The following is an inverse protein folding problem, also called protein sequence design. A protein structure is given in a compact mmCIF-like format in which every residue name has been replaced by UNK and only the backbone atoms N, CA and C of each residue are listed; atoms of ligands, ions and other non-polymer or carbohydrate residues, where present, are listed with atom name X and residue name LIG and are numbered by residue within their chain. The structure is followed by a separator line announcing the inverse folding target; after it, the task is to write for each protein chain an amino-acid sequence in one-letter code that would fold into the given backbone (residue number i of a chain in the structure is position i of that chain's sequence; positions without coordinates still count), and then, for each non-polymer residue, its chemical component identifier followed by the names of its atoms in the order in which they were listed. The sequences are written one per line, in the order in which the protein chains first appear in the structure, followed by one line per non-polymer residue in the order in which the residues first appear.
data_IF_388294319626
#
_entry.id   IF_388294319626
#
_cell.length_a   1.000
_cell.length_b   1.000
_cell.length_c   1.000
_cell.angle_alpha   90.00
_cell.angle_beta   90.00
_cell.angle_gamma   90.00
#
_symmetry.space_group_name_H-M   'P 1'
#
loop_
_entity.id
_entity.type
_entity.pdbx_description
1 polymer ?
#
# COMPACT_ATOMS: atom_id res chain seq x y z
N UNK A 1 -25.85 -14.88 14.87
CA UNK A 1 -24.40 -14.36 14.60
C UNK A 1 -24.05 -12.79 15.18
N UNK A 2 -23.79 -12.38 15.65
CA UNK A 2 -23.20 -10.88 16.17
C UNK A 2 -22.33 -10.33 15.16
N UNK A 3 -22.90 -9.40 13.83
CA UNK A 3 -22.48 -9.20 12.98
C UNK A 3 -20.93 -8.58 13.26
N UNK A 4 -20.07 -7.87 12.80
CA UNK A 4 -18.46 -7.59 12.86
C UNK A 4 -19.22 -6.48 12.72
N UNK A 5 -18.58 -5.64 12.81
CA UNK A 5 -18.67 -3.93 12.93
C UNK A 5 -18.79 -3.36 11.60
N UNK A 6 -19.17 -2.77 11.13
CA UNK A 6 -20.03 -2.27 10.06
C UNK A 6 -18.43 -1.10 9.13
N UNK A 7 -17.81 -0.58 10.49
CA UNK A 7 -16.55 -0.18 10.38
C UNK A 7 -14.98 -0.87 10.17
N UNK A 8 -15.44 -2.01 10.14
CA UNK A 8 -14.32 -2.95 9.48
C UNK A 8 -14.31 -3.71 8.67
N UNK A 9 -13.21 -3.28 7.58
CA UNK A 9 -13.32 -3.65 6.18
C UNK A 9 -12.43 -4.61 5.82
N UNK A 10 -11.04 -5.04 6.58
CA UNK A 10 -10.48 -6.02 6.07
C UNK A 10 -10.79 -7.34 6.30
N UNK A 11 -10.52 -8.29 5.49
CA UNK A 11 -10.75 -9.28 5.55
C UNK A 11 -12.26 -9.85 5.77
N UNK A 12 -12.96 -9.27 5.15
CA UNK A 12 -14.51 -9.52 4.94
C UNK A 12 -14.68 -9.49 4.04
N UNK A 13 -15.65 -11.22 3.48
CA UNK A 13 -16.56 -10.99 2.28
C UNK A 13 -17.31 -9.70 1.64
N UNK A 14 -17.00 -9.18 0.16
CA UNK A 14 -17.90 -7.98 -0.17
C UNK A 14 -17.42 -6.28 0.59
N UNK A 15 -16.32 -6.34 1.37
CA UNK A 15 -15.84 -5.09 2.01
C UNK A 15 -14.24 -4.83 1.47
N UNK A 16 -13.81 -3.48 0.53
CA UNK A 16 -12.71 -3.59 -0.16
C UNK A 16 -12.01 -2.31 0.84
N UNK A 17 -10.50 -2.41 0.56
CA UNK A 17 -9.79 -1.32 1.33
C UNK A 17 -10.33 0.31 0.60
N UNK A 18 -11.05 0.20 -0.63
CA UNK A 18 -11.55 1.46 -1.27
C UNK A 18 -12.60 2.04 -0.54
N UNK A 19 -13.37 1.09 0.11
CA UNK A 19 -14.77 1.15 0.90
C UNK A 19 -14.13 1.83 2.02
N UNK A 20 -13.75 1.49 2.82
CA UNK A 20 -12.65 2.43 3.84
C UNK A 20 -12.12 3.59 3.73
N UNK A 21 -11.03 3.72 2.64
CA UNK A 21 -10.93 4.68 2.26
C UNK A 21 -11.70 5.78 1.69
N UNK A 22 -13.15 5.92 1.24
CA UNK A 22 -14.25 6.27 1.07
C UNK A 22 -14.95 7.04 2.25
N UNK A 23 -15.02 5.81 3.21
CA UNK A 23 -15.67 6.67 4.76
C UNK A 23 -14.74 7.17 5.51
N UNK A 24 -13.23 7.13 5.75
CA UNK A 24 -13.05 7.79 6.44
C UNK A 24 -12.41 9.18 5.65
N UNK A 25 -12.63 9.52 4.31
CA UNK A 25 -12.83 10.68 3.48
C UNK A 25 -14.06 11.63 4.39
N UNK A 26 -14.96 10.63 4.22
CA UNK A 26 -16.35 10.95 4.66
C UNK A 26 -16.51 11.54 6.34
N UNK A 27 -15.71 11.07 6.91
CA UNK A 27 -15.86 11.68 8.35
C UNK A 27 -14.86 12.74 8.22
N UNK A 28 -13.82 13.11 7.36
CA UNK A 28 -12.90 13.88 7.06
C UNK A 28 -14.09 15.08 6.97
N UNK A 29 -14.70 14.83 5.48
CA UNK A 29 -15.82 15.72 4.99
C UNK A 29 -16.95 16.40 5.69
N UNK A 30 -17.38 15.34 6.90
CA UNK A 30 -18.30 16.01 8.29
C UNK A 30 -17.31 17.18 9.24
N UNK A 31 -16.43 17.50 9.17
CA UNK A 31 -15.42 18.26 10.52
C UNK A 31 -14.68 17.67 11.12
N UNK A 32 -14.64 15.86 11.09
CA UNK A 32 -13.37 15.63 12.18
C UNK A 32 -11.83 15.49 11.08
N UNK A 33 -11.22 16.66 11.74
CA UNK A 33 -10.09 17.41 11.20
C UNK A 33 -9.17 16.30 11.51
N UNK A 34 -9.01 15.63 12.88
CA UNK A 34 -7.85 14.51 13.56
C UNK A 34 -8.30 13.35 13.33
N UNK A 35 -7.20 12.94 13.63
CA UNK A 35 -7.51 11.25 13.14
C UNK A 35 -6.40 10.75 14.27
N UNK A 36 -6.50 9.66 15.30
CA UNK A 36 -6.27 8.92 15.56
C UNK A 36 -5.52 7.70 14.78
N UNK A 37 -4.52 7.64 14.66
CA UNK A 37 -3.86 6.75 14.08
C UNK A 37 -2.79 5.53 15.28
N UNK A 38 -3.78 4.26 14.90
CA UNK A 38 -3.04 2.65 15.56
C UNK A 38 -2.93 2.27 15.22
N UNK A 39 -1.32 1.50 15.39
CA UNK A 39 -0.20 0.97 14.82
C UNK A 39 -0.20 -0.13 16.10
N UNK A 40 -0.16 -1.35 15.84
CA UNK A 40 -0.25 -2.43 16.59
C UNK A 40 1.06 -3.07 16.85
N UNK A 41 1.84 -3.14 17.66
CA UNK A 41 3.05 -3.75 17.43
C UNK A 41 2.98 -5.27 17.45
N UNK A 42 3.61 -5.88 15.81
CA UNK A 42 3.35 -7.34 15.74
C UNK A 42 2.51 -7.75 16.02
N UNK A 43 1.39 -7.57 15.91
CA UNK A 43 -0.22 -7.72 15.71
C UNK A 43 -0.18 -9.34 16.24
N UNK A 44 0.27 -10.04 15.05
CA UNK A 44 -0.16 -11.47 14.62
C UNK A 44 0.78 -11.98 15.44
N UNK A 45 1.95 -11.85 15.69
CA UNK A 45 2.68 -12.66 16.91
C UNK A 45 2.65 -12.43 18.37
N UNK A 46 1.82 -11.81 18.76
CA UNK A 46 1.29 -11.19 19.77
C UNK A 46 0.12 -11.67 20.05
N UNK A 47 -1.25 -12.36 19.57
CA UNK A 47 -2.23 -12.75 20.02
C UNK A 47 -2.20 -13.33 21.21
N UNK A 48 -2.86 -13.41 22.37
CA UNK A 48 -2.66 -14.49 23.50
C UNK A 48 -3.67 -15.53 22.90
N UNK A 49 -3.34 -16.60 22.90
CA UNK A 49 -4.07 -17.85 22.98
C UNK A 49 -5.29 -17.88 23.88
N UNK A 50 -5.30 -17.90 24.95
CA UNK A 50 -6.65 -18.35 26.01
C UNK A 50 -7.91 -17.34 25.65
N UNK A 51 -6.84 -15.78 25.44
CA UNK A 51 -7.92 -14.64 25.25
C UNK A 51 -8.95 -14.86 23.91
N UNK A 52 -8.14 -15.68 22.90
CA UNK A 52 -8.80 -15.69 21.48
C UNK A 52 -9.68 -16.57 21.99
N UNK A 53 -9.41 -17.66 22.32
CA UNK A 53 -9.90 -19.24 23.04
C UNK A 53 -11.41 -18.59 23.73
N UNK A 54 -11.28 -17.97 24.57
CA UNK A 54 -12.12 -17.71 25.48
C UNK A 54 -13.25 -16.64 24.41
N UNK A 55 -13.01 -16.08 23.85
CA UNK A 55 -14.34 -15.54 22.56
C UNK A 55 -14.53 -16.11 21.71
N UNK A 56 -13.69 -17.04 21.11
CA UNK A 56 -14.06 -17.95 19.78
C UNK A 56 -15.60 -18.97 20.74
N UNK A 57 -15.30 -19.30 22.16
CA UNK A 57 -15.88 -19.78 23.34
C UNK A 57 -17.43 -19.33 23.38
N UNK A 58 -17.39 -18.04 22.88
CA UNK A 58 -18.55 -17.54 23.39
C UNK A 58 -19.71 -17.71 22.01
N UNK A 59 -18.58 -17.87 20.83
CA UNK A 59 -19.70 -18.19 19.47
C UNK A 59 -19.72 -19.84 18.69
N UNK A 60 -18.62 -20.39 19.31
CA UNK A 60 -18.92 -21.85 18.54
C UNK A 60 -18.90 -22.60 19.95
N UNK A 61 -20.22 -23.53 19.89
CA UNK A 61 -20.40 -24.39 21.06
C UNK A 61 -19.72 -25.59 21.02
N UNK A 62 -19.25 -25.78 19.76
CA UNK A 62 -18.65 -27.04 19.40
C UNK A 62 -17.16 -27.38 19.68
N UNK A 63 -16.88 -27.78 20.79
CA UNK A 63 -15.81 -28.53 21.66
C UNK A 63 -14.51 -29.04 20.70
N UNK A 64 -14.98 -29.80 19.66
CA UNK A 64 -13.85 -30.32 18.42
C UNK A 64 -13.32 -29.32 17.58
N UNK A 65 -13.98 -28.19 17.20
CA UNK A 65 -13.72 -27.05 16.12
C UNK A 65 -12.40 -26.74 17.38
N UNK A 66 -13.10 -26.17 18.57
CA UNK A 66 -12.71 -25.03 19.36
C UNK A 66 -11.29 -25.87 19.89
N UNK A 67 -10.70 -27.65 19.79
CA UNK A 67 -9.82 -28.24 20.36
C UNK A 67 -8.88 -27.96 18.75
N UNK A 68 -9.68 -28.27 17.70
CA UNK A 68 -9.03 -28.06 16.41
C UNK A 68 -8.13 -26.89 16.11
N UNK A 69 -8.93 -25.56 16.42
CA UNK A 69 -8.20 -24.09 16.48
C UNK A 69 -6.91 -24.18 17.03
N UNK A 70 -7.03 -24.63 18.89
CA UNK A 70 -6.34 -24.32 19.86
C UNK A 70 -5.09 -25.23 19.30
N UNK A 71 -4.99 -25.72 18.63
CA UNK A 71 -3.97 -27.13 18.02
C UNK A 71 -3.26 -26.32 16.76
N UNK A 72 -4.31 -25.98 15.81
CA UNK A 72 -3.44 -24.71 15.40
C UNK A 72 -3.07 -23.63 15.71
N UNK A 73 -3.75 -22.69 16.53
CA UNK A 73 -2.94 -21.36 17.01
C UNK A 73 -1.15 -22.29 17.30
N UNK A 74 -1.04 -23.54 18.10
CA UNK A 74 -0.12 -24.27 19.29
C UNK A 74 0.84 -24.64 18.24
N UNK A 75 0.37 -25.28 16.75
CA UNK A 75 1.31 -25.50 15.81
C UNK A 75 2.43 -24.50 15.93
N UNK A 76 3.45 -25.09 15.61
CA UNK A 76 4.44 -24.54 15.55
C UNK A 76 5.18 -24.20 14.38
N UNK A 77 6.38 -23.40 14.08
CA UNK A 77 6.29 -23.13 12.79
C UNK A 77 7.78 -23.47 12.41
N UNK A 78 8.17 -24.33 11.33
CA UNK A 78 9.49 -24.47 10.77
C UNK A 78 10.30 -23.67 10.37
N UNK A 79 11.31 -23.50 10.95
CA UNK A 79 12.06 -22.35 10.19
C UNK A 79 13.53 -23.29 10.75
N UNK A 80 14.14 -23.29 9.05
CA UNK A 80 15.42 -23.50 9.09
C UNK A 80 15.24 -25.48 9.22
N UNK A 81 14.34 -25.87 9.15
CA UNK A 81 14.06 -27.62 9.70
C UNK A 81 13.51 -27.60 11.17
N UNK A 82 13.79 -26.63 11.90
CA UNK A 82 13.48 -26.76 13.65
C UNK A 82 11.92 -26.25 13.65
N UNK A 83 10.96 -27.08 14.47
CA UNK A 83 9.72 -26.78 15.12
C UNK A 83 9.82 -25.83 16.27
N UNK A 84 9.84 -24.60 16.09
CA UNK A 84 9.52 -23.59 16.93
C UNK A 84 7.93 -23.26 17.50
N UNK A 85 7.87 -23.99 18.90
CA UNK A 85 6.67 -23.73 19.39
C UNK A 85 6.35 -22.45 19.65
N UNK A 86 4.92 -22.39 19.42
CA UNK A 86 4.37 -21.09 19.72
C UNK A 86 3.17 -21.25 21.20
N UNK A 87 3.76 -19.77 21.80
CA UNK A 87 3.11 -20.33 22.98
C UNK A 87 1.61 -18.50 22.90
N UNK A 88 2.01 -17.54 21.98
CA UNK A 88 1.84 -16.93 21.47
C UNK A 88 1.54 -16.70 19.87
N UNK A 89 1.00 -15.71 19.35
CA UNK A 89 0.60 -15.41 18.20
C UNK A 89 -0.22 -16.24 17.22
N UNK A 90 -0.70 -16.04 16.11
CA UNK A 90 -1.18 -16.34 15.07
C UNK A 90 -0.33 -16.59 13.65
N UNK A 91 -0.03 -17.90 12.78
CA UNK A 91 0.59 -18.25 12.24
C UNK A 91 0.16 -16.97 10.29
N UNK A 92 1.49 -16.32 10.77
CA UNK A 92 1.13 -15.07 9.36
C UNK A 92 1.43 -15.69 8.24
N UNK A 93 0.44 -15.51 7.39
CA UNK A 93 -0.37 -16.05 6.18
C UNK A 93 -1.15 -17.52 6.22
N UNK A 94 -0.94 -17.92 7.56
CA UNK A 94 -1.97 -18.80 7.47
C UNK A 94 -3.57 -18.53 7.32
N UNK A 95 -4.27 -19.52 7.04
CA UNK A 95 -5.78 -19.10 6.39
C UNK A 95 -7.02 -18.78 7.23
N UNK A 96 -6.69 -19.03 8.34
CA UNK A 96 -7.60 -18.82 9.39
C UNK A 96 -7.01 -17.49 10.48
N UNK A 97 -5.85 -16.63 10.50
CA UNK A 97 -5.48 -15.90 11.08
C UNK A 97 -6.12 -14.77 10.91
N UNK A 98 -6.59 -14.00 9.51
CA UNK A 98 -6.61 -13.01 8.97
C UNK A 98 -8.69 -13.05 10.29
N UNK A 99 -9.25 -14.73 10.04
CA UNK A 99 -10.80 -14.14 10.89
C UNK A 99 -10.57 -14.28 12.16
N UNK A 100 -9.66 -14.80 13.00
CA UNK A 100 -8.97 -14.91 14.49
C UNK A 100 -8.93 -13.38 14.71
N UNK A 101 -7.81 -12.71 13.59
CA UNK A 101 -8.10 -11.25 14.42
C UNK A 101 -9.29 -10.59 14.34
N UNK A 102 -10.27 -10.65 13.31
CA UNK A 102 -11.17 -9.69 12.84
C UNK A 102 -12.09 -10.16 14.49
N UNK A 103 -12.17 -11.42 14.78
CA UNK A 103 -12.65 -11.98 16.09
C UNK A 103 -12.08 -11.27 17.62
N UNK A 104 -10.68 -10.81 17.43
CA UNK A 104 -10.11 -10.50 18.70
C UNK A 104 -10.38 -9.10 18.75
N UNK A 105 -10.33 -8.45 17.70
CA UNK A 105 -10.34 -6.65 17.37
C UNK A 105 -11.84 -6.55 17.63
N UNK A 106 -12.94 -7.07 17.28
CA UNK A 106 -14.24 -7.10 17.66
C UNK A 106 -14.76 -6.34 18.48
N UNK A 107 -14.02 -6.58 19.90
CA UNK A 107 -13.93 -6.08 21.22
C UNK A 107 -13.97 -4.65 20.89
N UNK A 108 -12.92 -4.15 20.37
CA UNK A 108 -11.96 -2.79 20.02
C UNK A 108 -13.12 -2.18 18.95
N UNK A 109 -13.72 -2.48 18.36
CA UNK A 109 -14.82 -2.20 17.24
C UNK A 109 -16.22 -1.88 18.18
N UNK A 110 -16.72 -2.65 18.69
CA UNK A 110 -17.82 -2.70 19.87
C UNK A 110 -17.78 -1.32 20.89
N UNK A 111 -16.85 -1.73 21.41
CA UNK A 111 -16.63 -0.20 22.30
C UNK A 111 -15.99 0.79 21.98
N UNK A 112 -15.82 1.13 20.30
CA UNK A 112 -15.96 2.52 19.63
C UNK A 112 -17.48 2.56 19.16
N UNK A 113 -17.75 2.08 19.18
CA UNK A 113 -19.30 1.91 18.01
C UNK A 113 -19.94 2.84 19.77
N UNK A 114 -19.90 1.59 20.78
CA UNK A 114 -20.61 1.91 21.97
C UNK A 114 -20.90 3.72 22.46
N UNK A 115 -19.34 3.88 22.02
CA UNK A 115 -18.95 5.44 22.53
C UNK A 115 -19.20 6.63 21.73
N UNK A 116 -19.99 5.68 20.41
CA UNK A 116 -20.20 6.81 19.65
C UNK A 116 -19.04 7.49 18.01
N UNK A 117 -17.91 6.77 18.46
CA UNK A 117 -16.88 7.19 17.82
C UNK A 117 -16.68 6.85 15.87
N UNK A 118 -16.55 7.81 15.13
CA UNK A 118 -16.07 7.17 13.79
C UNK A 118 -15.13 6.73 13.91
N UNK A 119 -15.14 5.56 13.15
CA UNK A 119 -13.62 5.23 12.79
C UNK A 119 -13.57 4.04 12.13
N UNK A 120 -12.45 3.83 11.66
CA UNK A 120 -12.38 2.32 10.48
C UNK A 120 -11.18 1.59 10.66
N UNK A 121 -11.37 0.55 10.40
CA UNK A 121 -10.02 -0.67 10.06
C UNK A 121 -10.07 -1.48 9.10
N UNK A 122 -8.70 -1.64 8.82
CA UNK A 122 -8.72 -2.71 7.99
C UNK A 122 -7.74 -3.55 8.92
N UNK A 123 -7.79 -4.86 8.64
CA UNK A 123 -7.50 -5.40 9.48
C UNK A 123 -6.69 -5.03 10.85
N UNK A 124 -5.44 -4.93 11.23
CA UNK A 124 -4.39 -3.95 12.44
C UNK A 124 -4.55 -2.54 12.27
N UNK A 125 -5.18 -2.13 10.83
CA UNK A 125 -4.98 -0.64 10.59
C UNK A 125 -5.83 0.08 11.31
N UNK A 126 -5.97 0.85 12.29
CA UNK A 126 -6.92 1.43 12.88
C UNK A 126 -7.41 2.86 13.09
N UNK A 127 -8.07 3.94 12.51
CA UNK A 127 -8.06 5.01 12.37
C UNK A 127 -9.44 5.65 13.12
N UNK A 128 -8.92 6.24 13.78
CA UNK A 128 -9.88 6.79 14.71
C UNK A 128 -10.46 8.59 14.60
N UNK A 129 -11.45 9.03 14.24
CA UNK A 129 -12.01 10.24 13.33
C UNK A 129 -12.38 11.31 14.63
N UNK A 130 -11.94 12.41 14.92
CA UNK A 130 -12.21 13.22 15.87
C UNK A 130 -12.30 14.87 14.97
N UNK A 131 -12.92 15.84 16.03
CA UNK A 131 -13.08 17.06 15.98
C UNK A 131 -11.45 17.41 16.41
N UNK A 132 -11.34 17.51 17.13
CA UNK A 132 -10.14 18.34 18.00
C UNK A 132 -8.77 17.52 18.36
N UNK A 133 -7.71 17.70 18.71
CA UNK A 133 -6.51 17.34 18.43
C UNK A 133 -7.09 16.23 20.49
N UNK A 134 -7.27 17.34 21.44
CA UNK A 134 -7.10 16.91 22.46
C UNK A 134 -8.68 15.89 23.05
N UNK A 135 -9.46 15.69 21.81
CA UNK A 135 -10.37 14.57 21.93
C UNK A 135 -9.52 13.35 21.26
N UNK A 136 -8.79 13.64 20.36
CA UNK A 136 -7.96 12.88 19.99
C UNK A 136 -7.02 12.22 21.08
N UNK A 137 -6.31 12.66 21.67
CA UNK A 137 -5.54 12.66 23.07
C UNK A 137 -6.12 11.70 23.85
N UNK A 138 -7.36 11.84 24.38
CA UNK A 138 -8.35 11.06 25.69
C UNK A 138 -8.79 9.84 24.35
N UNK A 139 -9.21 9.65 23.23
CA UNK A 139 -9.17 8.75 22.34
C UNK A 139 -7.87 7.51 22.66
N UNK A 140 -6.75 8.11 22.04
CA UNK A 140 -5.51 7.42 22.27
C UNK A 140 -5.64 6.56 23.43
N UNK A 141 -5.38 7.43 24.96
CA UNK A 141 -5.43 7.04 26.35
C UNK A 141 -6.32 5.96 26.28
N UNK A 142 -7.84 6.09 25.85
CA UNK A 142 -8.34 5.05 26.10
C UNK A 142 -8.11 3.89 25.47
N UNK A 143 -8.08 3.78 24.38
CA UNK A 143 -7.65 2.67 23.39
C UNK A 143 -6.38 1.90 23.78
N UNK A 144 -5.35 2.60 24.55
CA UNK A 144 -4.28 1.84 25.34
C UNK A 144 -4.20 0.88 26.48
N UNK A 145 -5.46 1.67 27.15
CA UNK A 145 -5.91 0.78 28.53
C UNK A 145 -6.83 -0.36 27.33
N UNK A 146 -7.47 -0.13 25.91
CA UNK A 146 -8.26 -1.52 25.74
C UNK A 146 -7.47 -2.51 25.56
N UNK A 147 -5.97 -2.01 24.62
CA UNK A 147 -5.48 -2.44 23.99
C UNK A 147 -4.23 -3.82 25.03
N UNK A 148 -4.04 -3.06 26.44
CA UNK A 148 -3.79 -3.42 27.44
C UNK A 148 -4.62 -4.81 27.86
N UNK A 149 -5.62 -4.51 27.91
CA UNK A 149 -6.51 -5.67 28.68
C UNK A 149 -6.92 -6.74 27.46
N UNK A 150 -6.47 -6.52 26.40
CA UNK A 150 -6.76 -7.52 24.94
C UNK A 150 -5.27 -7.75 25.15
N UNK A 151 -4.17 -7.50 25.90
CA UNK A 151 -2.52 -8.25 25.91
C UNK A 151 -1.80 -7.99 24.47
N UNK A 152 -2.25 -7.34 23.65
CA UNK A 152 -2.15 -6.53 22.80
C UNK A 152 -1.25 -5.03 23.16
N UNK A 153 -0.23 -4.63 22.39
CA UNK A 153 0.69 -3.42 22.34
C UNK A 153 0.59 -2.33 21.09
N UNK A 154 0.31 -1.43 21.43
CA UNK A 154 0.11 0.16 20.85
C UNK A 154 1.72 -0.04 20.13
N UNK A 155 1.99 0.71 18.99
CA UNK A 155 3.47 0.80 18.74
C UNK A 155 3.46 2.31 19.01
N UNK A 156 4.16 2.95 20.12
CA UNK A 156 3.87 4.13 20.77
C UNK A 156 5.02 5.75 19.58
N UNK A 157 5.73 4.55 18.80
CA UNK A 157 6.62 5.59 17.79
C UNK A 157 6.09 5.60 16.15
N UNK A 158 5.04 4.72 16.52
CA UNK A 158 4.28 5.28 14.92
C UNK A 158 2.67 5.08 15.37
N UNK A 159 2.21 5.27 16.23
CA UNK A 159 0.71 5.67 16.53
C UNK A 159 0.88 6.96 16.81
N UNK A 160 0.27 7.75 16.30
CA UNK A 160 -0.06 9.13 16.74
C UNK A 160 -1.45 10.10 16.64
N UNK A 161 -1.86 11.16 17.12
CA UNK A 161 -2.66 11.95 17.01
C UNK A 161 -2.35 12.95 16.00
N UNK A 162 -3.34 13.14 14.67
CA UNK A 162 -2.61 14.58 13.84
C UNK A 162 -3.91 14.49 13.35
N UNK A 163 -3.56 15.79 12.33
CA UNK A 163 -4.42 16.27 11.13
C UNK A 163 -4.49 15.07 10.30
N UNK A 164 -5.93 14.83 10.02
CA UNK A 164 -6.50 14.02 8.87
C UNK A 164 -5.77 13.99 7.49
N UNK A 165 -5.69 15.24 7.44
CA UNK A 165 -4.43 15.64 6.00
C UNK A 165 -3.31 15.29 5.98
N UNK A 166 -2.70 15.06 7.32
CA UNK A 166 -1.29 14.89 7.17
C UNK A 166 -0.90 13.14 7.27
N UNK A 167 -1.94 12.43 7.71
CA UNK A 167 -2.03 11.20 8.14
C UNK A 167 -2.23 10.43 6.38
N UNK A 168 -1.57 9.27 6.60
CA UNK A 168 -2.12 7.95 5.77
C UNK A 168 -3.04 6.97 5.99
N UNK A 169 -3.81 6.47 5.28
CA UNK A 169 -4.51 5.36 5.12
C UNK A 169 -4.67 4.54 4.08
N UNK A 170 -3.97 3.45 4.17
CA UNK A 170 -4.14 2.60 3.11
C UNK A 170 -3.71 3.09 1.73
N UNK A 171 -2.28 3.46 2.13
CA UNK A 171 -1.53 3.72 0.69
C UNK A 171 -2.04 5.75 0.55
N UNK A 172 -3.51 5.87 0.68
CA UNK A 172 -4.12 7.49 0.57
C UNK A 172 -3.78 8.63 1.56
N UNK A 173 -3.68 9.49 0.91
CA UNK A 173 -3.88 10.72 2.12
C UNK A 173 -5.09 11.72 2.15
N UNK A 174 -5.67 12.53 2.45
CA UNK A 174 -6.42 13.63 2.13
C UNK A 174 -5.76 15.30 1.79
N UNK A 175 -6.24 15.72 1.20
CA UNK A 175 -6.12 17.26 1.02
C UNK A 175 -7.02 18.06 0.85
N UNK A 176 -7.44 19.19 1.34
CA UNK A 176 -8.58 20.45 0.90
C UNK A 176 -8.09 20.74 -0.16
N UNK A 177 -9.36 21.03 -0.94
CA UNK A 177 -9.35 21.46 -2.26
C UNK A 177 -10.14 22.90 -2.40
N UNK A 178 -10.11 23.67 -3.07
CA UNK A 178 -11.00 24.62 -3.19
C UNK A 178 -12.87 24.36 -3.01
N UNK A 179 -13.26 25.31 -2.92
CA UNK A 179 -14.42 25.32 -1.56
C UNK A 179 -14.33 24.36 -0.59
N UNK A 180 -13.38 24.05 0.30
CA UNK A 180 -12.80 22.81 1.37
C UNK A 180 -13.79 21.22 1.01
N UNK A 181 -13.29 21.17 0.01
CA UNK A 181 -13.89 19.64 -0.35
C UNK A 181 -12.48 18.80 -0.21
N UNK A 182 -13.02 17.77 0.86
CA UNK A 182 -11.44 16.77 0.65
C UNK A 182 -11.86 15.85 -0.51
N UNK A 183 -10.16 15.70 -0.82
CA UNK A 183 -10.33 15.08 -1.98
C UNK A 183 -9.02 14.02 -1.55
N UNK A 184 -8.69 12.49 -2.14
CA UNK A 184 -8.13 11.64 -2.05
C UNK A 184 -6.81 12.00 -3.11
N UNK A 185 -5.37 11.59 -2.52
CA UNK A 185 -4.01 11.64 -2.89
C UNK A 185 -3.81 10.60 -2.86
N UNK A 186 -2.81 9.97 -3.73
CA UNK A 186 -1.72 8.59 -3.22
C UNK A 186 -0.64 9.70 -2.68
N UNK A 187 -0.65 8.53 -1.14
CA UNK A 187 0.50 8.90 -0.60
C UNK A 187 1.68 9.19 -0.66
N UNK A 188 2.54 9.78 -0.41
CA UNK A 188 4.13 10.08 -0.96
C UNK A 188 5.06 8.79 -0.60
N UNK A 189 4.79 8.01 0.38
CA UNK A 189 4.98 6.99 0.61
C UNK A 189 4.52 5.72 -0.55
N UNK A 190 4.05 5.73 -0.88
CA UNK A 190 3.41 4.58 -1.87
C UNK A 190 4.09 5.00 -3.27
N UNK A 191 4.07 6.28 -3.26
CA UNK A 191 4.72 6.87 -4.51
C UNK A 191 5.97 6.62 -4.68
N UNK A 192 7.02 7.00 -3.51
CA UNK A 192 8.43 6.28 -3.27
C UNK A 192 8.58 4.63 -3.85
N UNK A 193 7.74 4.16 -2.74
CA UNK A 193 8.24 2.49 -2.91
C UNK A 193 7.51 2.15 -4.74
N UNK A 194 6.67 2.19 -5.27
CA UNK A 194 6.34 2.67 -6.24
C UNK A 194 7.65 2.69 -7.17
N UNK A 195 7.93 4.01 -6.77
CA UNK A 195 9.37 3.93 -7.75
C UNK A 195 10.77 3.63 -7.64
N UNK A 196 10.58 2.76 -6.13
CA UNK A 196 12.12 2.19 -5.64
C UNK A 196 11.43 0.85 -6.54
N UNK A 197 9.93 0.33 -6.93
CA UNK A 197 9.55 -1.31 -7.80
C UNK A 197 9.91 -0.95 -8.82
N UNK A 198 9.70 -0.28 -9.59
CA UNK A 198 10.25 0.42 -10.97
C UNK A 198 11.53 0.31 -11.30
N UNK A 199 12.42 0.95 -10.56
CA UNK A 199 13.52 0.86 -10.38
C UNK A 199 14.82 -0.56 -10.61
N UNK A 200 13.79 -1.44 -9.63
CA UNK A 200 14.21 -3.01 -9.82
C UNK A 200 13.98 -3.66 -10.90
N UNK A 201 12.60 -3.42 -11.16
CA UNK A 201 12.45 -4.23 -12.79
C UNK A 201 12.84 -3.62 -13.92
N UNK A 202 13.45 -2.57 -13.82
CA UNK A 202 14.25 -1.64 -14.75
C UNK A 202 15.70 -1.50 -14.88
N UNK A 203 16.19 -2.33 -13.91
CA UNK A 203 17.62 -2.29 -13.62
C UNK A 203 18.26 -2.35 -14.34
N UNK A 204 19.35 -1.79 -15.26
CA UNK A 204 19.74 -1.63 -16.38
C UNK A 204 21.01 -2.37 -16.68
N UNK A 205 21.47 -3.30 -15.44
CA UNK A 205 22.24 -4.28 -15.70
C UNK A 205 21.71 -6.00 -15.17
N UNK A 206 20.32 -5.80 -15.30
CA UNK A 206 20.04 -6.97 -15.16
C UNK A 206 20.21 -8.03 -16.60
N UNK A 207 21.13 -7.84 -17.47
CA UNK A 207 21.09 -8.75 -19.24
C UNK A 207 19.55 -9.18 -19.71
N UNK A 208 18.71 -8.68 -19.11
CA UNK A 208 17.09 -8.42 -19.90
C UNK A 208 17.25 -7.27 -20.89
N UNK A 209 16.38 -7.96 -22.03
CA UNK A 209 15.94 -7.10 -22.98
C UNK A 209 14.55 -5.95 -22.48
N UNK A 210 14.75 -4.59 -23.34
CA UNK A 210 13.47 -3.37 -22.99
C UNK A 210 12.20 -4.22 -22.89
N UNK A 211 11.81 -5.43 -24.00
CA UNK A 211 10.68 -5.92 -23.95
C UNK A 211 10.24 -6.92 -22.65
N UNK A 212 11.70 -8.19 -22.87
CA UNK A 212 11.73 -8.42 -20.88
C UNK A 212 11.10 -7.49 -19.58
N UNK A 213 11.81 -5.98 -19.75
CA UNK A 213 11.21 -5.77 -18.97
C UNK A 213 10.02 -4.80 -18.30
N UNK A 214 9.66 -4.65 -20.02
CA UNK A 214 8.14 -4.05 -20.04
C UNK A 214 7.38 -5.02 -19.51
N UNK A 215 7.06 -6.01 -19.57
CA UNK A 215 5.97 -6.87 -19.83
C UNK A 215 5.89 -7.14 -17.89
N UNK A 216 6.85 -7.47 -16.87
CA UNK A 216 6.60 -7.91 -15.62
C UNK A 216 6.45 -5.89 -15.35
N UNK A 217 6.89 -4.53 -15.53
CA UNK A 217 6.47 -3.63 -15.57
C UNK A 217 5.10 -3.55 -15.79
N UNK A 218 4.59 -3.30 -16.92
CA UNK A 218 3.31 -3.60 -17.21
C UNK A 218 2.37 -3.88 -16.26
N UNK A 219 2.47 -5.20 -15.84
CA UNK A 219 1.67 -6.14 -15.07
C UNK A 219 1.61 -5.01 -13.74
N UNK A 220 2.72 -5.03 -12.97
CA UNK A 220 2.91 -4.21 -11.83
C UNK A 220 2.43 -2.43 -12.18
N UNK A 221 2.27 -1.92 -12.47
CA UNK A 221 1.73 -0.48 -13.06
C UNK A 221 -0.31 -0.75 -13.44
N UNK A 222 -0.43 -1.50 -14.14
CA UNK A 222 -1.94 -1.73 -14.32
C UNK A 222 -2.16 -2.31 -12.85
N UNK A 223 -1.82 -3.32 -11.67
CA UNK A 223 -2.32 -3.50 -10.86
C UNK A 223 -2.02 -2.05 -9.54
N UNK A 224 -1.91 -1.92 -9.61
CA UNK A 224 -1.11 -0.31 -9.18
C UNK A 224 -1.87 1.05 -9.34
N UNK A 225 -2.41 1.11 -10.71
CA UNK A 225 -3.43 1.54 -11.26
C UNK A 225 -4.77 1.54 -10.78
N UNK A 226 -5.35 0.02 -11.11
CA UNK A 226 -6.39 -0.53 -10.34
C UNK A 226 -6.77 -0.07 -8.72
N UNK A 227 -5.87 -0.63 -8.20
CA UNK A 227 -5.36 -0.03 -6.58
C UNK A 227 -5.67 1.64 -6.44
N UNK A 228 -4.71 2.80 -7.06
CA UNK A 228 -5.29 4.13 -6.73
C UNK A 228 -5.90 4.69 -7.49
N UNK A 229 -6.78 4.22 -8.29
CA UNK A 229 -7.83 4.55 -9.00
C UNK A 229 -9.28 5.39 -8.42
N UNK A 230 -9.17 5.22 -6.68
CA UNK A 230 -9.58 6.41 -5.87
C UNK A 230 -9.07 7.77 -5.77
N UNK A 231 -7.46 7.98 -6.39
CA UNK A 231 -7.22 8.92 -6.20
C UNK A 231 -7.48 10.24 -7.04
N UNK A 232 -7.76 11.44 -6.66
CA UNK A 232 -8.33 12.26 -7.81
C UNK A 232 -6.96 13.49 -8.08
N UNK A 233 -5.95 13.14 -8.09
CA UNK A 233 -4.79 13.90 -8.62
C UNK A 233 -4.36 13.34 -9.77
N UNK A 234 -4.61 13.57 -10.99
CA UNK A 234 -4.47 13.64 -12.46
C UNK A 234 -2.83 13.81 -12.77
N UNK A 235 -2.22 14.96 -12.23
CA UNK A 235 -1.00 15.53 -12.46
C UNK A 235 0.02 14.20 -12.01
N UNK A 236 -0.06 13.81 -10.69
CA UNK A 236 0.68 12.63 -10.19
C UNK A 236 0.46 11.41 -11.25
N UNK A 237 -0.76 11.24 -11.81
CA UNK A 237 -0.43 9.86 -12.95
C UNK A 237 1.06 10.30 -14.17
N UNK A 238 0.61 11.72 -14.24
CA UNK A 238 0.86 12.50 -15.87
C UNK A 238 2.69 12.26 -15.33
N UNK A 239 3.12 12.97 -14.40
CA UNK A 239 4.49 13.01 -13.76
C UNK A 239 4.85 11.65 -13.58
N UNK A 240 4.65 10.43 -13.13
CA UNK A 240 4.56 8.86 -13.09
C UNK A 240 4.99 8.50 -14.24
N UNK A 241 4.17 8.51 -15.41
CA UNK A 241 4.38 8.32 -16.56
C UNK A 241 5.14 8.69 -17.59
N UNK A 242 5.84 10.03 -17.34
CA UNK A 242 6.72 10.66 -18.24
C UNK A 242 7.94 10.33 -17.40
N UNK A 243 7.95 10.04 -15.75
CA UNK A 243 9.43 9.82 -15.23
C UNK A 243 9.55 8.46 -15.59
N UNK A 244 8.17 7.16 -15.70
CA UNK A 244 8.51 5.83 -16.52
C UNK A 244 9.14 5.86 -17.35
N UNK A 245 8.30 7.12 -18.78
CA UNK A 245 8.99 6.87 -19.92
C UNK A 245 10.18 7.06 -20.24
N UNK A 246 10.82 8.37 -19.37
CA UNK A 246 12.34 8.41 -19.19
C UNK A 246 13.28 7.55 -18.87
N UNK A 247 12.62 6.94 -18.06
CA UNK A 247 13.43 5.64 -17.25
C UNK A 247 13.66 4.54 -18.31
N UNK A 248 12.69 4.17 -19.35
CA UNK A 248 12.65 3.31 -20.42
C UNK A 248 13.65 3.86 -21.34
N UNK A 249 13.56 5.06 -22.00
CA UNK A 249 14.47 5.47 -22.87
C UNK A 249 16.36 5.08 -22.29
N UNK A 250 16.31 5.65 -21.48
CA UNK A 250 17.74 5.89 -20.54
C UNK A 250 17.81 4.07 -20.76
N UNK A 251 17.19 3.46 -20.43
CA UNK A 251 17.51 1.66 -20.03
C UNK A 251 17.65 1.38 -21.23
N UNK A 252 16.85 1.61 -22.58
CA UNK A 252 17.23 1.45 -23.66
C UNK A 252 18.84 1.96 -24.73
N UNK A 253 19.11 3.56 -24.00
CA UNK A 253 20.41 3.77 -24.50
C UNK A 253 21.41 3.09 -23.89
N UNK A 254 21.17 2.90 -22.58
CA UNK A 254 22.50 2.01 -21.70
C UNK A 254 22.44 0.24 -23.00
N UNK A 255 21.45 -0.20 -23.71
CA UNK A 255 21.33 -1.48 -24.73
C UNK A 255 22.46 -0.83 -25.30
N UNK A 256 22.13 0.08 -25.91
CA UNK A 256 22.94 0.27 -27.25
C UNK A 256 24.75 0.58 -27.26
N UNK A 257 24.83 0.66 -25.60
CA UNK A 257 26.43 0.86 -25.18
C UNK A 257 27.45 2.11 -25.89
N UNK A 258 27.49 1.81 -27.31
CA UNK A 258 28.49 2.16 -27.96
C UNK A 258 28.18 3.58 -28.56
N UNK A 259 28.58 4.80 -29.00
CA UNK A 259 27.96 6.08 -29.95
C UNK A 259 27.59 5.86 -31.39
N UNK A 260 28.45 5.22 -32.14
CA UNK A 260 28.04 4.55 -33.09
C UNK A 260 27.07 3.76 -33.42
N UNK A 261 26.61 2.93 -32.56
CA UNK A 261 25.15 1.79 -32.65
C UNK A 261 24.22 3.19 -31.91
N UNK A 262 24.70 3.50 -31.09
CA UNK A 262 23.30 4.88 -30.57
C UNK A 262 23.27 5.42 -31.74
N UNK A 263 23.82 5.83 -32.51
CA UNK A 263 23.39 7.35 -33.54
C UNK A 263 22.96 6.05 -34.65
N UNK A 264 23.38 5.13 -35.03
CA UNK A 264 22.68 4.58 -36.39
C UNK A 264 21.20 4.23 -35.96
N UNK A 265 21.37 3.55 -35.04
CA UNK A 265 19.72 3.02 -34.32
C UNK A 265 18.69 4.45 -34.30
N UNK A 266 19.16 5.24 -33.96
CA UNK A 266 18.32 6.66 -33.49
C UNK A 266 17.70 7.13 -35.02
N UNK A 267 19.12 7.33 -36.06
CA UNK A 267 18.58 7.76 -37.19
C UNK A 267 17.60 6.52 -37.91
N UNK A 268 17.81 5.47 -38.15
CA UNK A 268 17.22 4.29 -38.28
C UNK A 268 15.60 4.70 -37.55
N UNK A 269 15.31 4.83 -37.04
CA UNK A 269 13.99 5.40 -36.06
C UNK A 269 13.43 6.53 -36.04
N UNK A 270 13.95 7.53 -37.62
CA UNK A 270 13.13 8.67 -37.72
C UNK A 270 14.06 9.83 -36.87
N UNK A 271 15.22 9.78 -36.07
CA UNK A 271 15.42 10.95 -35.52
C UNK A 271 16.87 11.55 -36.71
N UNK A 272 16.64 12.52 -36.47
CA UNK A 272 17.16 13.89 -37.12
C UNK A 272 18.73 13.68 -36.78
N UNK A 273 19.60 13.39 -37.80
CA UNK A 273 20.86 12.77 -38.02
C UNK A 273 21.71 14.30 -37.02
N UNK A 274 21.56 15.16 -36.89
CA UNK A 274 22.32 16.07 -35.37
C UNK A 274 21.79 15.99 -34.43
N UNK A 275 20.37 16.04 -34.37
CA UNK A 275 19.45 15.69 -32.90
C UNK A 275 20.41 14.11 -32.42
N UNK A 276 20.58 12.66 -33.57
CA UNK A 276 21.34 12.08 -33.27
C UNK A 276 22.42 11.76 -32.56
N UNK A 277 23.59 12.49 -33.56
CA UNK A 277 24.85 13.01 -33.27
C UNK A 277 24.86 13.21 -31.68
N UNK A 278 24.49 14.46 -31.60
CA UNK A 278 24.57 15.17 -30.29
C UNK A 278 24.07 14.15 -29.03
N UNK A 279 23.17 13.20 -29.05
CA UNK A 279 22.60 12.13 -28.06
C UNK A 279 23.78 11.20 -28.15
N UNK A 280 24.37 10.42 -29.43
CA UNK A 280 25.68 9.90 -29.38
C UNK A 280 26.58 10.12 -28.66
N UNK A 281 27.54 11.50 -29.30
CA UNK A 281 28.50 12.18 -28.60
C UNK A 281 29.06 12.09 -26.73
N UNK A 282 27.48 12.13 -26.11
CA UNK A 282 27.31 11.60 -25.22
C UNK A 282 26.80 10.34 -24.10
N UNK A 283 27.51 9.12 -25.21
CA UNK A 283 27.00 7.80 -24.99
C UNK A 283 26.40 6.94 -23.80
N UNK A 284 27.30 7.47 -22.45
CA UNK A 284 27.37 7.31 -21.05
C UNK A 284 26.54 7.63 -20.47
N UNK A 285 25.63 9.15 -20.90
CA UNK A 285 25.15 9.81 -20.12
C UNK A 285 23.49 9.88 -20.52
N UNK A 286 22.87 8.27 -20.19
CA UNK A 286 21.89 7.79 -20.70
C UNK A 286 21.07 8.74 -20.06
N UNK A 287 21.04 8.66 -19.04
CA UNK A 287 19.87 9.83 -17.72
C UNK A 287 19.43 11.15 -18.60
N UNK A 288 20.57 11.89 -18.37
CA UNK A 288 20.18 13.21 -19.18
C UNK A 288 20.42 13.06 -20.95
N UNK A 289 20.94 11.92 -21.69
CA UNK A 289 19.95 12.28 -22.89
C UNK A 289 18.75 11.40 -23.06
N UNK A 290 18.12 10.72 -22.30
CA UNK A 290 16.82 10.14 -22.12
C UNK A 290 15.89 11.60 -22.52
N UNK A 291 16.20 12.56 -21.36
CA UNK A 291 15.10 13.68 -21.74
C UNK A 291 15.43 14.32 -23.19
N UNK A 292 16.26 14.43 -23.89
CA UNK A 292 16.88 14.93 -25.13
C UNK A 292 15.97 14.04 -26.28
N UNK A 293 15.12 14.87 -27.48
CA UNK A 293 14.21 14.78 -28.50
C UNK A 293 14.08 13.06 -28.21
N UNK A 294 14.33 11.91 -27.59
CA UNK A 294 14.23 11.22 -28.07
C UNK A 294 12.85 10.31 -28.17
N UNK A 295 11.91 10.98 -27.90
CA UNK A 295 10.21 10.88 -28.21
C UNK A 295 9.76 10.91 -29.74
N UNK A 296 11.10 10.96 -30.63
CA UNK A 296 11.23 10.75 -32.09
C UNK A 296 11.55 9.37 -32.24
N UNK A 297 12.45 8.83 -32.28
CA UNK A 297 12.81 7.44 -31.86
C UNK A 297 12.38 6.46 -31.25
N UNK A 298 12.03 7.17 -29.86
CA UNK A 298 11.25 6.24 -28.77
C UNK A 298 9.97 6.27 -28.23
N UNK A 299 9.04 6.40 -29.09
CA UNK A 299 7.63 7.47 -29.24
C UNK A 299 6.93 7.16 -27.74
N UNK A 300 6.32 6.89 -26.81
CA UNK A 300 5.24 6.40 -26.03
C UNK A 300 4.61 5.38 -26.44
N UNK A 301 4.20 5.64 -27.32
CA UNK A 301 3.85 4.28 -28.15
C UNK A 301 4.59 3.11 -28.43
N UNK A 302 5.60 2.75 -28.79
CA UNK A 302 6.49 1.91 -28.49
C UNK A 302 6.06 1.05 -27.51
N UNK A 303 6.13 1.72 -26.06
CA UNK A 303 6.07 1.62 -24.53
C UNK A 303 4.45 1.03 -24.59
N UNK A 304 4.01 1.26 -25.29
CA UNK A 304 2.61 1.04 -24.84
C UNK A 304 2.33 -0.45 -25.80
N UNK A 305 2.71 -0.81 -27.06
CA UNK A 305 2.82 -1.66 -27.51
C UNK A 305 3.42 -3.07 -26.83
N UNK A 306 4.66 -2.56 -26.13
CA UNK A 306 5.27 -3.47 -25.14
C UNK A 306 4.40 -3.83 -24.01
N UNK A 307 3.38 -3.36 -23.77
CA UNK A 307 2.53 -3.49 -22.30
C UNK A 307 3.17 -2.58 -21.32
N UNK A 308 3.44 -1.63 -21.43
CA UNK A 308 3.51 -0.60 -20.37
C UNK A 308 2.42 0.78 -20.55
N UNK A 309 1.03 0.15 -20.35
CA UNK A 309 0.04 1.24 -20.47
C UNK A 309 0.51 2.97 -19.55
N UNK A 310 -0.36 3.26 -19.91
CA UNK A 310 -0.33 4.76 -19.64
C UNK A 310 -1.56 4.64 -18.07
N UNK A 311 -0.59 5.19 -16.62
CA UNK A 311 -1.39 5.70 -15.66
C UNK A 311 -2.72 6.74 -15.77
N UNK A 312 -2.41 7.64 -16.08
CA UNK A 312 -2.47 9.03 -16.49
C UNK A 312 -3.85 8.30 -18.05
N UNK A 313 -4.83 8.39 -17.69
CA UNK A 313 -6.48 8.24 -18.81
C UNK A 313 -6.26 9.70 -19.14
#
# INVERSE_FOLDING_TARGET
MEAVSDASYGFRPGRRAHDAVLRAQAYVQEGRRFVVDIDLEKFFDRVNHDMLMGRLAKRIADRRVLRLIRRYLEAGVLVHGVVIERHEGTPQGGPLSPLLANILLDEVDKELERRGHAFVRYADDLNVYVRTQRSGERVMTSLRKLFVKLKLRVNETKSKVTRATASKFLGFSFWVASGRTIRRRVAPQAIKRMKERVRELTRRSAGRSLAQMCRPLGRYLAGWKAYFRLAETPGVFADIDAWVRHRLRAVQLKHWKRGKVMYRELVARGMPPDAARRVAANSRRWWRNSAMALHIALPNRLFDELGVNRLAC
#
